data_IF_048006234686
#
_entry.id   IF_048006234686
#
_cell.length_a   1.000
_cell.length_b   1.000
_cell.length_c   1.000
_cell.angle_alpha   90.00
_cell.angle_beta   90.00
_cell.angle_gamma   90.00
#
_symmetry.space_group_name_H-M   'P 1'
#
loop_
_entity.id
_entity.type
_entity.pdbx_description
1 polymer ?
#
# COMPACT_ATOMS: atom_id res chain seq x y z
N UNK A 1 4.33 -14.73 -9.78
CA UNK A 1 4.04 -15.24 -8.12
C UNK A 1 4.78 -14.15 -7.10
N UNK A 2 4.12 -13.56 -6.41
CA UNK A 2 4.83 -12.84 -5.22
C UNK A 2 5.60 -13.03 -4.57
N UNK A 3 6.89 -12.24 -4.57
CA UNK A 3 8.36 -12.86 -3.90
C UNK A 3 8.07 -11.66 -2.78
N UNK A 4 7.76 -12.57 -1.47
CA UNK A 4 8.24 -11.88 -0.13
C UNK A 4 9.76 -11.23 0.12
N UNK A 5 10.35 -12.11 -0.25
CA UNK A 5 12.01 -11.74 0.22
C UNK A 5 12.26 -10.79 -0.80
N UNK A 6 11.91 -10.46 -2.11
CA UNK A 6 12.05 -9.30 -2.68
C UNK A 6 11.45 -7.87 -2.82
N UNK A 7 10.06 -8.17 -2.19
CA UNK A 7 9.31 -7.16 -1.27
C UNK A 7 9.94 -6.39 -0.46
N UNK A 8 10.64 -7.26 0.45
CA UNK A 8 11.65 -6.71 1.96
C UNK A 8 12.79 -6.18 1.19
N UNK A 9 13.26 -6.41 0.49
CA UNK A 9 14.45 -5.94 0.22
C UNK A 9 14.56 -4.24 -0.22
N UNK A 10 13.16 -4.35 -1.51
CA UNK A 10 12.41 -3.19 -1.61
C UNK A 10 11.99 -2.10 -1.33
N UNK A 11 11.55 -2.60 -0.19
CA UNK A 11 10.59 -1.79 0.55
C UNK A 11 11.96 -1.50 1.93
N UNK A 12 12.75 -1.83 1.99
CA UNK A 12 14.28 -1.82 3.05
C UNK A 12 15.10 -0.42 2.08
N UNK A 13 15.33 -0.85 0.85
CA UNK A 13 15.89 0.27 -0.08
C UNK A 13 15.03 1.57 -0.46
N UNK A 14 13.63 2.04 -0.50
CA UNK A 14 13.33 2.63 -0.83
C UNK A 14 12.29 3.36 0.50
N UNK A 15 13.00 2.71 1.80
CA UNK A 15 12.05 3.53 2.74
C UNK A 15 13.54 3.22 4.47
N UNK A 16 14.37 4.45 4.31
CA UNK A 16 15.07 4.10 5.56
C UNK A 16 14.10 4.06 7.13
N UNK A 17 14.05 3.31 7.57
CA UNK A 17 14.13 3.03 9.44
C UNK A 17 12.47 2.21 8.69
N UNK A 18 11.69 2.60 9.99
CA UNK A 18 9.88 2.17 9.42
C UNK A 18 9.65 0.86 9.67
N UNK A 19 10.37 -0.09 10.38
CA UNK A 19 10.56 -1.79 10.76
C UNK A 19 9.08 -1.93 11.12
N UNK A 20 8.16 -1.25 11.45
CA UNK A 20 6.80 -1.75 12.13
C UNK A 20 6.25 -1.31 10.88
N UNK A 21 6.80 -0.72 9.97
CA UNK A 21 5.52 -0.72 8.79
C UNK A 21 5.37 -1.16 7.90
N UNK A 22 7.06 -1.40 7.81
CA UNK A 22 7.33 -2.41 6.53
C UNK A 22 7.08 -4.26 7.24
N UNK A 23 7.31 -4.22 8.50
CA UNK A 23 6.41 -5.86 8.71
C UNK A 23 5.38 -5.82 8.74
N UNK A 24 4.31 -4.85 8.74
CA UNK A 24 2.87 -4.90 8.36
C UNK A 24 2.90 -5.26 7.29
N UNK A 25 3.06 -4.40 6.26
CA UNK A 25 3.35 -4.58 4.85
C UNK A 25 3.32 -6.06 4.18
N UNK A 26 4.47 -6.42 5.16
CA UNK A 26 5.35 -7.86 4.56
C UNK A 26 3.92 -8.68 5.16
N UNK A 27 3.49 -8.97 6.26
CA UNK A 27 2.45 -9.83 6.40
C UNK A 27 0.88 -9.58 5.78
N UNK A 28 0.91 -8.32 5.45
CA UNK A 28 -0.37 -7.98 4.31
C UNK A 28 -0.12 -8.98 2.96
N UNK A 29 1.60 -9.00 2.84
CA UNK A 29 1.49 -9.61 1.15
C UNK A 29 1.66 -10.74 1.48
N UNK A 30 1.98 -11.77 2.56
CA UNK A 30 1.87 -12.64 2.98
C UNK A 30 0.50 -13.58 2.86
N UNK A 31 -0.49 -12.79 3.44
CA UNK A 31 -1.79 -13.04 3.58
C UNK A 31 -2.33 -12.90 2.26
N UNK A 32 -2.26 -12.12 1.89
CA UNK A 32 -2.32 -12.18 -0.12
C UNK A 32 -1.92 -12.81 -0.43
N UNK A 33 -1.02 -13.32 -0.39
CA UNK A 33 -0.31 -14.42 -1.54
C UNK A 33 -1.04 -15.75 -1.07
N UNK A 34 -1.61 -16.43 -0.02
CA UNK A 34 -2.35 -17.51 0.07
C UNK A 34 -3.61 -17.29 -0.02
N UNK A 35 -4.02 -16.42 -0.28
CA UNK A 35 -5.40 -16.04 -0.31
C UNK A 35 -5.94 -15.80 -2.39
N UNK A 36 -6.63 -16.75 -2.66
CA UNK A 36 -6.88 -16.52 -3.93
C UNK A 36 -7.89 -15.33 -4.52
N UNK A 37 -8.61 -15.06 -3.26
CA UNK A 37 -9.58 -13.93 -3.42
C UNK A 37 -8.62 -12.47 -3.45
N UNK A 38 -9.75 -11.69 -4.26
CA UNK A 38 -9.46 -10.22 -4.09
C UNK A 38 -10.07 -9.24 -2.88
N UNK A 39 -10.81 -9.76 -2.21
CA UNK A 39 -11.65 -9.76 -1.05
C UNK A 39 -10.61 -10.02 -0.20
N UNK A 40 -9.42 -9.16 -0.32
CA UNK A 40 -8.06 -8.87 0.80
C UNK A 40 -8.60 -7.72 2.08
N UNK A 41 -8.06 -7.58 3.20
CA UNK A 41 -8.03 -6.57 3.85
C UNK A 41 -7.65 -5.28 3.27
N UNK A 42 -8.01 -3.99 3.96
CA UNK A 42 -7.58 -2.62 2.93
C UNK A 42 -6.61 -2.42 4.59
N UNK A 43 -5.56 -1.61 3.82
CA UNK A 43 -3.81 -1.53 4.59
C UNK A 43 -4.52 0.18 4.15
N UNK A 44 -4.33 0.52 5.72
CA UNK A 44 -4.74 2.00 6.00
C UNK A 44 -3.07 2.59 7.06
N UNK A 45 -2.84 4.01 6.46
CA UNK A 45 -1.79 4.50 7.09
C UNK A 45 -1.85 6.12 7.72
N UNK A 46 -1.89 5.72 9.49
CA UNK A 46 -2.02 6.85 9.73
C UNK A 46 -0.33 7.33 10.64
N UNK A 47 -0.85 9.21 9.96
CA UNK A 47 0.16 9.47 11.18
C UNK A 47 0.29 11.17 10.68
N UNK A 48 1.31 11.76 10.98
CA UNK A 48 1.58 12.93 10.59
C UNK A 48 1.85 13.29 9.10
N UNK A 49 1.49 14.66 8.53
CA UNK A 49 2.29 15.01 7.20
C UNK A 49 3.47 14.70 6.61
N UNK A 50 4.02 14.54 5.84
CA UNK A 50 5.78 14.24 5.54
C UNK A 50 6.25 12.71 5.80
N UNK A 51 5.98 12.22 6.50
CA UNK A 51 5.79 10.61 6.94
C UNK A 51 6.09 9.75 5.75
N UNK A 52 5.72 10.14 4.63
CA UNK A 52 6.35 8.71 3.65
C UNK A 52 5.31 7.86 3.02
N UNK A 53 3.94 8.28 3.54
CA UNK A 53 2.43 7.51 3.33
C UNK A 53 2.52 7.14 1.58
N UNK A 54 2.67 8.14 1.35
CA UNK A 54 2.20 7.74 -0.31
C UNK A 54 3.08 6.90 -0.73
N UNK A 55 4.44 7.25 -0.53
CA UNK A 55 5.70 6.90 -0.96
C UNK A 55 5.71 5.30 -0.51
N UNK A 56 5.38 4.83 0.77
CA UNK A 56 5.07 3.33 0.78
C UNK A 56 4.13 2.70 -0.25
N UNK A 57 3.38 3.36 -0.39
CA UNK A 57 1.71 3.04 -1.29
C UNK A 57 2.73 2.69 -2.76
N UNK A 58 3.42 3.85 -3.00
CA UNK A 58 4.16 3.65 -4.87
C UNK A 58 5.21 2.17 -4.62
N UNK A 59 6.08 2.31 -3.05
CA UNK A 59 6.86 1.08 -3.02
C UNK A 59 6.06 -0.55 -3.40
N UNK A 60 4.93 -0.17 -2.25
CA UNK A 60 3.95 -1.85 -2.55
C UNK A 60 3.73 -1.49 -3.79
N UNK A 61 3.41 -0.99 -5.00
CA UNK A 61 2.63 -1.22 -6.12
C UNK A 61 3.62 -1.33 -6.85
N UNK A 62 4.91 -1.03 -6.69
CA UNK A 62 6.07 -1.58 -7.83
C UNK A 62 6.42 -2.98 -7.49
N UNK A 63 6.46 -2.92 -6.12
CA UNK A 63 6.84 -4.99 -5.78
C UNK A 63 5.37 -5.67 -6.16
N UNK A 64 4.37 -5.29 -6.04
CA UNK A 64 3.02 -6.41 -6.41
C UNK A 64 3.19 -6.16 -7.97
N UNK A 65 4.17 -5.59 -8.74
CA UNK A 65 4.21 -5.14 -10.54
C UNK A 65 2.67 -4.55 -10.88
N UNK A 66 1.81 -3.87 -10.11
CA UNK A 66 0.49 -2.91 -10.26
C UNK A 66 1.18 -1.46 -10.45
N UNK A 67 0.04 -1.06 -11.24
CA UNK A 67 -0.01 0.34 -11.15
C UNK A 67 -0.42 0.90 -10.25
N UNK A 68 0.27 2.35 -10.13
CA UNK A 68 -0.52 3.12 -8.77
C UNK A 68 -1.35 4.21 -8.95
N UNK A 69 -2.55 4.29 -8.59
CA UNK A 69 -3.29 5.56 -8.94
C UNK A 69 -3.29 5.69 -7.33
N UNK A 70 -3.60 7.82 -7.50
CA UNK A 70 -3.71 8.26 -5.98
C UNK A 70 -4.81 9.14 -6.54
N UNK A 71 -5.66 8.87 -5.39
CA UNK A 71 -7.06 9.74 -5.15
C UNK A 71 -6.88 10.80 -4.14
N UNK A 72 -7.14 11.50 -4.16
CA UNK A 72 -7.55 12.72 -2.74
C UNK A 72 -9.07 12.80 -2.30
N UNK A 73 -9.03 11.93 -1.88
CA UNK A 73 -10.23 12.58 -1.18
C UNK A 73 -10.79 13.92 0.16
N UNK A 74 -9.59 14.44 -0.05
CA UNK A 74 -9.69 15.56 0.62
C UNK A 74 -10.77 16.54 0.43
N UNK A 75 -11.62 17.07 0.84
CA UNK A 75 -12.73 18.31 0.40
C UNK A 75 -13.77 17.29 -0.72
N UNK A 76 -13.95 16.07 -0.38
CA UNK A 76 -15.17 15.03 -0.94
C UNK A 76 -15.95 15.28 -0.25
N UNK A 77 -16.87 16.27 -0.92
CA UNK A 77 -18.39 16.45 -0.22
C UNK A 77 -19.78 15.77 -0.81
N UNK A 78 -19.74 15.34 -1.72
CA UNK A 78 -20.69 14.37 -2.87
C UNK A 78 -20.39 12.98 -2.86
N UNK A 79 -21.53 12.08 -2.95
CA UNK A 79 -21.00 10.51 -3.60
C UNK A 79 -21.05 10.51 -4.93
N UNK A 80 -21.46 11.44 -6.14
CA UNK A 80 -21.38 11.88 -7.57
C UNK A 80 -19.91 11.69 -7.78
N UNK A 81 -19.06 12.29 -6.94
CA UNK A 81 -17.61 12.75 -7.08
C UNK A 81 -16.88 11.42 -7.59
N UNK A 82 -17.38 10.19 -6.51
CA UNK A 82 -16.48 9.08 -6.88
C UNK A 82 -17.81 8.33 -7.68
N UNK A 83 -18.73 8.19 -8.00
CA UNK A 83 -19.53 7.35 -8.52
C UNK A 83 -19.70 7.55 -10.24
N UNK A 84 -19.72 8.86 -9.88
CA UNK A 84 -20.34 9.83 -11.20
C UNK A 84 -21.65 9.71 -11.33
N UNK A 85 -22.02 10.07 -12.10
CA UNK A 85 -23.90 10.37 -12.60
C UNK A 85 -24.01 9.15 -12.88
#
# INVERSE_FOLDING_TARGET
CLDIRAARVLLDNDHYAMEKLKRRVLEYLAVRQLKSTLKGPILCFVGPPGVGKTSVGRSIARTLGREFHRIALGGVCDQSDIRGH
#
